data_IF_901830657002
#
_entry.id   IF_901830657002
#
_cell.length_a   1.000
_cell.length_b   1.000
_cell.length_c   1.000
_cell.angle_alpha   90.00
_cell.angle_beta   90.00
_cell.angle_gamma   90.00
#
_symmetry.space_group_name_H-M   'P 1'
#
loop_
_entity.id
_entity.type
_entity.pdbx_description
1 polymer ?
#
# COMPACT_ATOMS: atom_id res chain seq x y z
N UNK A 1 23.79 -10.77 19.10
CA UNK A 1 23.67 -11.83 18.13
C UNK A 1 22.72 -11.79 17.41
N UNK A 2 23.09 -12.15 15.98
CA UNK A 2 22.22 -12.68 15.27
C UNK A 2 21.26 -11.72 14.46
N UNK A 3 21.52 -10.22 14.82
CA UNK A 3 20.30 -9.26 14.20
C UNK A 3 20.46 -8.76 12.74
N UNK A 4 20.07 -8.88 11.69
CA UNK A 4 19.74 -8.58 10.08
C UNK A 4 18.63 -8.84 9.92
N UNK A 5 18.48 -8.88 8.35
CA UNK A 5 17.33 -8.46 7.47
C UNK A 5 17.11 -10.12 7.21
N UNK A 6 15.97 -10.67 7.90
CA UNK A 6 14.70 -12.00 8.14
C UNK A 6 13.23 -11.83 8.27
N UNK A 7 13.05 -13.15 7.57
CA UNK A 7 11.54 -13.26 8.20
C UNK A 7 11.09 -13.29 9.65
N UNK A 8 10.18 -13.17 9.67
CA UNK A 8 9.37 -12.77 11.77
C UNK A 8 7.68 -13.25 11.90
N UNK A 9 7.81 -13.52 13.47
CA UNK A 9 6.49 -14.17 13.29
C UNK A 9 4.72 -13.06 12.82
N UNK A 10 5.16 -12.17 11.68
CA UNK A 10 3.90 -11.68 10.75
C UNK A 10 3.82 -12.68 9.63
N UNK A 11 2.16 -13.09 9.54
CA UNK A 11 2.04 -13.87 8.21
C UNK A 11 1.26 -13.06 7.19
N UNK A 12 0.97 -13.14 5.74
CA UNK A 12 0.19 -12.44 5.08
C UNK A 12 -0.97 -13.65 4.90
N UNK A 13 -1.70 -13.30 4.28
CA UNK A 13 -3.05 -14.22 3.93
C UNK A 13 -3.06 -15.39 3.22
N UNK A 14 -1.74 -15.49 3.30
CA UNK A 14 -1.31 -17.31 2.49
C UNK A 14 -0.43 -17.84 3.57
N UNK A 15 -0.35 -17.63 5.08
CA UNK A 15 0.37 -17.89 5.62
C UNK A 15 1.78 -17.92 5.65
N UNK A 16 2.29 -16.85 4.44
CA UNK A 16 3.70 -16.83 4.41
C UNK A 16 4.21 -15.43 5.34
N UNK A 17 5.41 -16.23 6.12
CA UNK A 17 5.99 -14.99 6.86
C UNK A 17 6.75 -13.61 6.10
N UNK A 18 6.34 -12.67 6.88
CA UNK A 18 6.83 -11.19 6.29
C UNK A 18 8.30 -11.53 6.37
N UNK A 19 8.84 -10.77 5.81
CA UNK A 19 10.59 -10.34 5.78
C UNK A 19 10.87 -8.75 5.91
N UNK A 20 11.45 -8.43 6.41
CA UNK A 20 12.35 -7.31 6.79
C UNK A 20 13.61 -7.09 6.90
N UNK A 21 13.87 -5.53 7.36
CA UNK A 21 14.91 -5.34 7.82
C UNK A 21 15.06 -5.03 8.95
N UNK A 22 15.96 -5.87 10.39
CA UNK A 22 16.11 -5.71 11.40
C UNK A 22 17.47 -5.32 11.41
N UNK A 23 17.55 -4.18 12.78
CA UNK A 23 18.63 -3.37 13.05
C UNK A 23 19.51 -3.62 14.56
N UNK A 24 20.34 -2.58 15.10
CA UNK A 24 20.99 -3.15 16.54
C UNK A 24 20.51 -0.87 16.55
N UNK A 25 19.79 -0.51 17.94
CA UNK A 25 19.20 0.30 17.97
C UNK A 25 19.98 1.85 17.70
N UNK A 26 20.87 1.71 18.41
CA UNK A 26 22.11 2.28 18.90
C UNK A 26 22.98 2.91 17.18
N UNK A 27 22.81 1.82 16.46
CA UNK A 27 23.80 2.35 15.46
C UNK A 27 23.20 2.21 14.18
N UNK A 28 21.56 2.63 13.86
CA UNK A 28 20.47 2.68 13.21
C UNK A 28 20.27 3.96 12.81
N UNK A 29 19.99 4.25 11.55
CA UNK A 29 19.50 5.85 11.22
C UNK A 29 17.78 6.10 11.66
N UNK A 30 17.31 4.32 11.37
CA UNK A 30 15.87 4.52 11.38
C UNK A 30 15.48 4.26 13.17
N UNK A 31 14.58 5.36 13.30
CA UNK A 31 13.75 5.31 14.82
C UNK A 31 13.13 4.12 15.29
N UNK A 32 13.38 3.48 15.96
CA UNK A 32 12.13 2.48 16.67
C UNK A 32 13.04 0.99 16.23
N UNK A 33 13.82 0.77 15.81
CA UNK A 33 14.91 -0.81 16.15
C UNK A 33 14.79 -1.50 17.43
N UNK A 34 14.65 -0.42 18.62
CA UNK A 34 14.39 -1.66 19.44
C UNK A 34 13.23 -1.94 19.74
N UNK A 35 12.25 -1.75 19.00
CA UNK A 35 11.31 -2.28 19.67
C UNK A 35 10.75 -3.72 18.93
N UNK A 36 11.50 -4.25 18.00
CA UNK A 36 12.05 -5.62 17.41
C UNK A 36 12.98 -6.26 18.03
N UNK A 37 12.56 -7.42 18.47
CA UNK A 37 13.34 -8.27 18.83
C UNK A 37 13.70 -9.68 17.59
N UNK A 38 14.34 -9.87 16.73
CA UNK A 38 14.27 -10.60 15.88
C UNK A 38 16.17 -11.62 15.79
N UNK A 39 15.80 -12.37 16.07
CA UNK A 39 17.01 -13.21 15.85
C UNK A 39 17.35 -14.16 14.60
N UNK A 40 18.08 -14.03 13.43
CA UNK A 40 18.26 -14.72 12.79
C UNK A 40 19.73 -15.49 12.88
N UNK A 41 19.37 -17.03 12.96
CA UNK A 41 20.68 -17.52 13.04
C UNK A 41 21.85 -17.76 11.53
N UNK A 42 21.71 -17.03 10.52
CA UNK A 42 22.50 -16.92 9.30
C UNK A 42 23.37 -15.97 9.77
N UNK A 43 22.93 -14.59 10.24
CA UNK A 43 23.85 -13.93 11.28
C UNK A 43 24.79 -14.30 11.78
N UNK A 44 24.51 -14.89 13.16
CA UNK A 44 25.45 -15.47 14.15
C UNK A 44 26.14 -16.38 12.94
N UNK A 45 26.31 -17.61 11.91
CA UNK A 45 27.05 -17.84 10.84
C UNK A 45 27.89 -17.00 10.48
N UNK A 46 27.55 -15.73 9.61
CA UNK A 46 28.11 -14.72 9.24
C UNK A 46 29.06 -14.15 10.38
N UNK A 47 28.57 -13.62 11.45
CA UNK A 47 30.16 -13.17 12.53
C UNK A 47 30.80 -14.40 13.04
N UNK A 48 30.57 -15.61 12.87
CA UNK A 48 31.37 -16.85 13.29
C UNK A 48 33.04 -16.63 12.68
N UNK A 49 33.02 -16.07 11.36
CA UNK A 49 34.15 -15.42 10.33
C UNK A 49 35.42 -14.97 11.59
N UNK A 50 34.58 -13.64 12.58
CA UNK A 50 35.39 -12.53 13.31
C UNK A 50 34.94 -13.22 14.99
N UNK A 51 34.12 -13.40 15.62
CA UNK A 51 33.78 -14.33 16.69
C UNK A 51 33.07 -15.66 17.03
N UNK A 52 33.91 -16.74 16.76
CA UNK A 52 33.62 -17.91 16.23
C UNK A 52 32.64 -18.55 17.61
N UNK A 53 33.64 -18.49 19.25
CA UNK A 53 33.20 -19.11 20.35
C UNK A 53 31.79 -18.50 20.51
N UNK A 54 31.48 -16.86 20.40
CA UNK A 54 30.42 -16.21 20.61
C UNK A 54 29.23 -17.12 19.87
N UNK A 55 29.57 -16.59 18.47
CA UNK A 55 28.57 -16.73 17.35
C UNK A 55 28.19 -18.30 17.73
N UNK A 56 28.88 -19.40 17.73
CA UNK A 56 28.18 -20.67 18.45
C UNK A 56 27.90 -21.09 19.59
N UNK A 57 28.09 -20.27 20.66
CA UNK A 57 27.21 -20.28 21.63
C UNK A 57 25.68 -19.58 21.38
N UNK A 58 25.90 -18.40 20.73
CA UNK A 58 24.28 -18.33 20.29
C UNK A 58 23.66 -19.36 19.35
N UNK A 59 23.89 -19.79 18.62
CA UNK A 59 23.64 -21.16 17.91
C UNK A 59 23.04 -21.80 18.29
N UNK A 60 23.88 -22.54 19.95
CA UNK A 60 23.44 -23.46 20.69
C UNK A 60 22.08 -23.16 21.11
N UNK A 61 22.32 -21.17 21.77
CA UNK A 61 20.86 -21.55 22.68
C UNK A 61 19.35 -20.99 21.47
N UNK A 62 19.87 -21.00 20.07
CA UNK A 62 18.75 -20.64 18.87
C UNK A 62 18.56 -22.12 19.06
N UNK A 63 19.19 -23.48 19.07
CA UNK A 63 18.73 -24.57 18.71
C UNK A 63 18.16 -24.89 20.12
N UNK A 64 18.49 -24.55 21.20
CA UNK A 64 17.68 -25.09 22.43
C UNK A 64 16.01 -24.30 22.61
N UNK A 65 15.73 -23.52 21.54
CA UNK A 65 14.85 -22.83 21.52
C UNK A 65 13.49 -23.11 20.05
N UNK A 66 14.42 -24.94 19.71
CA UNK A 66 13.82 -25.16 18.53
C UNK A 66 13.69 -24.50 17.13
N UNK A 67 14.71 -23.67 16.95
CA UNK A 67 15.41 -22.87 15.61
C UNK A 67 15.44 -23.88 15.01
N UNK A 68 16.18 -25.00 14.70
CA UNK A 68 16.13 -26.01 13.75
C UNK A 68 15.22 -26.94 13.71
N UNK A 69 15.52 -27.49 11.84
CA UNK A 69 14.59 -28.32 11.55
C UNK A 69 15.21 -29.20 10.81
N UNK A 70 14.38 -29.75 9.82
CA UNK A 70 14.46 -30.57 8.80
C UNK A 70 16.09 -30.22 7.81
N UNK A 71 16.13 -29.16 7.57
CA UNK A 71 17.04 -28.10 6.26
C UNK A 71 18.04 -27.65 7.22
N UNK A 72 18.38 -27.64 8.33
CA UNK A 72 18.94 -26.74 9.39
C UNK A 72 18.55 -26.22 10.24
N UNK A 73 18.78 -24.50 10.31
CA UNK A 73 18.30 -23.71 10.95
C UNK A 73 17.06 -22.83 10.56
N UNK A 74 15.94 -22.86 10.75
CA UNK A 74 14.89 -21.94 10.57
C UNK A 74 14.94 -20.46 10.12
N UNK A 75 14.43 -19.71 9.67
CA UNK A 75 15.00 -18.39 9.39
C UNK A 75 14.85 -17.31 10.60
N UNK A 76 14.59 -17.56 11.28
CA UNK A 76 14.75 -16.25 12.65
C UNK A 76 13.78 -17.13 13.86
N UNK A 77 14.04 -16.39 15.32
CA UNK A 77 13.13 -17.06 16.20
C UNK A 77 12.51 -15.47 16.72
N UNK A 78 11.60 -14.97 16.49
CA UNK A 78 11.64 -13.74 17.16
C UNK A 78 10.86 -13.69 18.71
N UNK A 79 11.47 -12.49 19.35
CA UNK A 79 11.14 -12.38 20.80
C UNK A 79 9.93 -11.20 21.33
N UNK A 80 9.27 -10.47 19.95
CA UNK A 80 8.40 -9.48 20.14
C UNK A 80 7.67 -9.78 20.30
N UNK A 81 7.09 -8.98 22.16
CA UNK A 81 5.78 -9.21 22.70
C UNK A 81 4.43 -8.68 21.89
N UNK A 82 4.43 -7.83 21.02
CA UNK A 82 3.15 -7.97 20.21
C UNK A 82 3.23 -8.89 19.18
N UNK A 83 3.82 -9.63 18.89
CA UNK A 83 3.88 -10.79 18.04
C UNK A 83 3.89 -12.15 18.39
N UNK A 84 3.40 -12.25 19.92
CA UNK A 84 3.28 -13.57 20.46
C UNK A 84 2.36 -14.47 20.30
N UNK A 85 2.23 -15.33 20.54
CA UNK A 85 0.43 -16.09 21.31
C UNK A 85 0.55 -16.00 22.28
N UNK A 86 -0.23 -15.92 23.01
CA UNK A 86 -0.21 -15.44 24.53
C UNK A 86 0.17 -16.76 25.36
N UNK A 87 0.49 -16.26 26.41
CA UNK A 87 1.59 -17.26 27.17
C UNK A 87 3.28 -17.53 26.49
N UNK A 88 3.51 -16.82 25.79
CA UNK A 88 4.54 -17.14 24.84
C UNK A 88 5.64 -16.29 25.07
N UNK A 89 6.73 -16.68 25.35
CA UNK A 89 8.53 -15.52 25.41
C UNK A 89 8.99 -16.01 24.48
N UNK A 90 8.70 -16.64 23.14
CA UNK A 90 9.01 -16.44 21.83
C UNK A 90 8.17 -16.89 20.73
N UNK A 91 8.82 -16.93 18.96
CA UNK A 91 8.23 -18.06 18.30
C UNK A 91 9.10 -18.30 17.25
N UNK A 92 9.21 -19.26 16.65
CA UNK A 92 10.05 -20.08 16.07
C UNK A 92 8.94 -19.66 14.60
N UNK A 93 10.60 -18.89 13.23
CA UNK A 93 9.77 -18.34 11.84
C UNK A 93 10.01 -19.67 11.00
N UNK A 94 9.13 -21.03 11.06
CA UNK A 94 9.49 -21.75 10.54
C UNK A 94 9.45 -21.52 8.99
N UNK A 95 10.60 -21.13 8.10
CA UNK A 95 10.47 -21.07 7.18
C UNK A 95 12.01 -21.43 6.63
N UNK A 96 12.24 -21.61 5.53
CA UNK A 96 14.12 -21.50 4.72
C UNK A 96 14.12 -21.18 3.87
N UNK A 97 14.93 -19.59 3.77
CA UNK A 97 15.24 -18.87 2.93
C UNK A 97 16.17 -19.59 1.71
N UNK A 98 16.48 -19.85 0.69
CA UNK A 98 17.44 -20.60 0.27
C UNK A 98 19.12 -19.50 0.39
N UNK A 99 19.03 -18.35 0.08
CA UNK A 99 19.90 -17.11 0.24
C UNK A 99 20.34 -17.29 1.82
N UNK A 100 19.77 -17.34 3.02
CA UNK A 100 20.37 -17.22 4.38
C UNK A 100 20.90 -19.06 4.65
N UNK A 101 19.98 -19.78 3.92
CA UNK A 101 21.46 -21.58 3.97
C UNK A 101 22.16 -21.28 3.40
N UNK A 102 22.35 -20.52 2.07
CA UNK A 102 23.61 -20.36 1.55
C UNK A 102 24.75 -19.55 1.81
N UNK A 103 24.48 -18.15 2.39
CA UNK A 103 24.82 -17.39 3.29
C UNK A 103 25.88 -18.07 4.46
N UNK A 104 24.52 -19.07 5.41
CA UNK A 104 25.53 -19.96 6.31
C UNK A 104 26.28 -20.72 5.83
N UNK A 105 26.06 -21.89 4.84
CA UNK A 105 27.29 -22.65 4.21
C UNK A 105 28.12 -21.84 3.86
N UNK A 106 28.27 -20.69 3.33
CA UNK A 106 29.43 -19.74 2.85
C UNK A 106 30.26 -19.60 3.82
N UNK A 107 29.28 -19.14 5.36
CA UNK A 107 30.12 -18.66 6.06
C UNK A 107 31.31 -19.38 7.04
N UNK A 108 30.78 -20.69 7.08
CA UNK A 108 31.29 -22.36 7.76
C UNK A 108 32.84 -22.67 6.63
N UNK A 109 32.23 -22.50 4.80
CA UNK A 109 33.01 -22.44 4.01
C UNK A 109 34.34 -22.31 4.63
N UNK A 110 34.35 -20.07 4.95
CA UNK A 110 34.96 -19.36 4.87
C UNK A 110 36.03 -19.70 6.10
N UNK A 111 35.22 -20.45 7.47
CA UNK A 111 36.16 -20.91 8.54
C UNK A 111 36.95 -21.51 8.54
N UNK A 112 36.37 -22.62 7.54
CA UNK A 112 37.15 -24.20 7.59
C UNK A 112 38.52 -24.18 6.42
N UNK A 113 38.27 -23.47 5.20
CA UNK A 113 38.94 -22.66 3.97
C UNK A 113 40.06 -21.45 4.07
N UNK A 114 39.88 -20.96 5.41
CA UNK A 114 40.68 -19.72 5.48
C UNK A 114 40.17 -18.17 4.50
N UNK A 115 38.84 -18.46 3.87
CA UNK A 115 38.50 -17.47 3.08
C UNK A 115 38.60 -17.37 1.78
N UNK A 116 38.35 -19.33 1.67
CA UNK A 116 38.47 -19.15 0.37
C UNK A 116 37.27 -18.88 -0.97
N UNK A 117 36.15 -18.72 -0.20
CA UNK A 117 35.18 -18.44 -1.31
C UNK A 117 35.33 -16.98 -1.07
N UNK A 118 35.40 -16.16 -0.12
CA UNK A 118 35.59 -14.41 -0.41
C UNK A 118 37.11 -14.36 -0.99
N UNK A 119 38.38 -15.14 -1.28
CA UNK A 119 38.78 -14.75 -2.14
C UNK A 119 38.73 -14.70 -3.58
N UNK A 120 37.91 -16.13 -4.22
CA UNK A 120 37.31 -15.92 -4.86
C UNK A 120 36.83 -14.90 -5.60
N UNK A 121 35.68 -14.43 -4.66
CA UNK A 121 35.00 -13.00 -4.99
C UNK A 121 35.43 -11.93 -5.46
N UNK A 122 36.53 -11.59 -4.47
CA UNK A 122 37.29 -10.65 -4.89
C UNK A 122 38.31 -11.01 -6.04
N UNK A 123 38.81 -12.45 -6.63
CA UNK A 123 39.31 -11.90 -7.76
C UNK A 123 38.42 -12.04 -9.08
N UNK A 124 37.04 -11.75 -9.12
CA UNK A 124 36.77 -11.03 -10.17
C UNK A 124 37.10 -10.00 -10.37
N UNK A 125 37.41 -9.63 -12.08
CA UNK A 125 37.34 -8.54 -12.67
C UNK A 125 36.74 -7.47 -12.27
N UNK A 126 35.38 -7.29 -11.84
CA UNK A 126 34.14 -6.57 -11.40
C UNK A 126 34.28 -6.50 -10.15
N UNK A 127 34.85 -7.17 -9.43
CA UNK A 127 34.49 -6.88 -7.97
C UNK A 127 35.76 -5.89 -7.34
N UNK A 128 36.91 -6.12 -8.26
CA UNK A 128 38.50 -5.75 -7.95
C UNK A 128 38.08 -3.95 -9.05
N UNK A 129 37.81 -4.03 -10.17
CA UNK A 129 37.53 -2.37 -10.44
C UNK A 129 36.26 -1.78 -9.16
N UNK A 130 35.98 -2.27 -8.12
CA UNK A 130 35.28 -1.40 -7.30
C UNK A 130 35.60 -1.91 -5.94
N UNK A 131 36.54 -2.55 -5.80
CA UNK A 131 37.39 -2.82 -4.49
C UNK A 131 38.11 -1.16 -3.60
N UNK A 132 38.31 -0.98 -4.40
CA UNK A 132 38.17 0.58 -3.77
C UNK A 132 37.44 1.45 -2.81
N UNK A 133 36.23 1.39 -3.25
CA UNK A 133 34.78 1.99 -2.92
C UNK A 133 34.80 1.53 -1.30
N UNK A 134 34.85 -0.11 -0.85
CA UNK A 134 35.03 -0.69 0.52
C UNK A 134 36.31 0.04 1.18
N UNK A 135 36.83 0.72 0.75
CA UNK A 135 38.30 1.34 1.71
C UNK A 135 37.46 2.76 2.11
N UNK A 136 36.59 3.33 1.61
CA UNK A 136 36.11 4.82 1.83
C UNK A 136 36.70 4.71 3.30
N UNK A 137 37.29 6.34 3.57
CA UNK A 137 37.26 6.35 5.13
C UNK A 137 36.31 6.97 5.89
N UNK A 138 36.50 6.09 7.18
CA UNK A 138 35.00 6.56 8.03
C UNK A 138 35.59 8.08 8.84
N UNK A 139 34.38 9.26 8.43
CA UNK A 139 35.05 10.64 8.40
C UNK A 139 35.15 11.50 9.42
N UNK A 140 36.28 11.70 9.70
CA UNK A 140 37.29 12.39 10.57
C UNK A 140 36.06 13.63 11.57
N UNK A 141 35.35 14.02 11.12
CA UNK A 141 34.70 15.05 11.19
C UNK A 141 33.09 14.33 11.33
N UNK A 142 32.99 13.08 11.50
CA UNK A 142 31.53 12.48 12.41
C UNK A 142 31.35 13.44 13.26
N UNK A 143 30.74 15.01 14.16
CA UNK A 143 30.20 14.98 15.64
C UNK A 143 29.89 14.04 16.08
N UNK A 144 30.71 13.57 17.07
CA UNK A 144 29.85 12.34 17.95
C UNK A 144 28.84 13.11 18.81
N UNK A 145 27.32 13.07 18.26
CA UNK A 145 26.39 13.19 18.69
C UNK A 145 26.66 12.08 19.61
N UNK A 146 26.72 11.57 20.90
CA UNK A 146 26.53 11.37 21.82
C UNK A 146 25.03 11.03 21.73
N UNK A 147 24.61 10.11 21.47
CA UNK A 147 23.16 9.99 21.44
C UNK A 147 23.01 9.77 23.63
N UNK A 148 22.09 10.73 23.89
CA UNK A 148 22.17 11.16 25.34
C UNK A 148 21.41 10.32 26.01
N UNK A 149 21.99 9.50 26.63
CA UNK A 149 21.72 8.22 27.68
C UNK A 149 20.08 8.39 28.51
N UNK A 150 20.10 10.27 28.83
CA UNK A 150 18.61 10.30 29.37
C UNK A 150 17.18 10.35 28.46
N UNK A 151 17.19 9.51 27.09
CA UNK A 151 15.90 9.25 26.93
C UNK A 151 15.55 8.00 25.94
N UNK A 152 16.27 7.03 27.17
CA UNK A 152 15.84 5.65 26.71
C UNK A 152 15.08 5.43 28.41
N UNK A 153 14.42 5.90 28.94
CA UNK A 153 13.15 5.47 30.31
C UNK A 153 12.46 6.70 29.82
N UNK A 154 11.92 7.27 28.57
CA UNK A 154 10.39 7.36 28.00
C UNK A 154 9.89 5.81 27.53
N UNK A 155 9.51 4.75 28.68
CA UNK A 155 8.28 4.71 28.47
C UNK A 155 7.14 4.89 27.11
N UNK A 156 7.28 4.65 26.07
CA UNK A 156 6.89 4.89 24.78
C UNK A 156 5.26 3.98 25.59
N UNK A 157 4.89 4.85 26.43
CA UNK A 157 3.45 4.25 25.41
C UNK A 157 3.58 4.39 24.25
N UNK A 158 3.55 3.15 23.38
CA UNK A 158 2.94 2.84 22.35
C UNK A 158 1.64 3.69 22.48
N UNK A 159 1.36 5.01 22.53
CA UNK A 159 0.55 5.83 20.86
C UNK A 159 1.16 4.30 19.79
N UNK A 160 -0.10 3.43 20.08
CA UNK A 160 0.25 2.69 18.74
C UNK A 160 -0.37 4.33 17.59
N UNK A 161 0.69 4.59 16.70
CA UNK A 161 0.79 4.83 15.80
C UNK A 161 -0.66 5.05 15.25
N UNK A 162 -1.91 5.38 15.56
CA UNK A 162 -2.88 5.67 15.57
C UNK A 162 -3.08 6.16 13.73
N UNK A 163 -3.62 5.31 13.07
CA UNK A 163 -2.87 5.30 11.48
C UNK A 163 -3.22 6.65 11.35
N UNK A 164 -2.42 7.41 10.84
CA UNK A 164 -2.22 8.92 10.86
C UNK A 164 -3.18 9.33 10.17
N UNK A 165 -4.25 9.37 10.57
CA UNK A 165 -5.69 10.03 10.03
C UNK A 165 -5.99 11.54 10.30
N UNK A 166 -6.16 12.06 8.81
CA UNK A 166 -6.54 13.33 8.81
C UNK A 166 -7.87 13.89 8.52
N UNK A 167 -8.83 13.96 9.86
CA UNK A 167 -10.53 14.69 9.14
C UNK A 167 -10.35 16.11 9.05
N UNK A 168 -10.83 15.71 7.98
CA UNK A 168 -11.37 17.51 7.68
C UNK A 168 -12.72 17.56 6.88
N UNK A 169 -13.41 18.92 8.16
CA UNK A 169 -14.98 18.94 8.09
C UNK A 169 -15.56 19.79 7.13
N UNK A 170 -14.32 20.23 6.07
CA UNK A 170 -14.60 21.05 5.32
C UNK A 170 -14.08 21.34 3.78
N UNK A 171 -14.72 21.53 2.49
CA UNK A 171 -14.18 21.03 0.98
C UNK A 171 -13.06 22.74 0.85
N UNK A 172 -13.84 23.56 1.75
CA UNK A 172 -13.23 24.87 1.37
C UNK A 172 -12.07 25.33 1.84
N UNK A 173 -10.60 24.92 1.87
CA UNK A 173 -9.42 25.34 2.14
C UNK A 173 -8.63 25.50 0.92
N UNK A 174 -8.05 26.63 1.56
CA UNK A 174 -7.15 27.93 0.68
C UNK A 174 -5.70 26.85 -0.27
N UNK A 175 -5.60 25.70 0.62
CA UNK A 175 -4.64 24.72 -0.02
C UNK A 175 -5.32 23.61 -0.47
N UNK A 176 -5.51 22.86 -1.24
CA UNK A 176 -6.13 21.91 -1.61
C UNK A 176 -5.57 20.56 -0.66
N UNK A 177 -6.32 19.62 -0.09
CA UNK A 177 -6.10 18.49 0.74
C UNK A 177 -6.32 17.66 -0.33
N UNK A 178 -5.20 16.71 -0.53
CA UNK A 178 -5.26 15.33 -1.23
C UNK A 178 -4.53 14.19 -0.71
N UNK A 179 -4.85 12.74 -0.67
CA UNK A 179 -4.46 11.44 -0.31
C UNK A 179 -4.22 10.59 -1.71
N UNK A 180 -2.78 10.55 -1.69
CA UNK A 180 -2.23 8.99 -2.61
C UNK A 180 -2.70 7.68 -2.01
N UNK A 181 -3.13 6.76 -2.54
CA UNK A 181 -3.53 5.16 -2.22
C UNK A 181 -3.28 5.03 -3.63
N UNK A 182 -2.30 3.50 -3.19
CA UNK A 182 -1.71 2.98 -4.25
C UNK A 182 -0.97 1.70 -4.09
N UNK A 183 -0.71 0.59 -4.61
CA UNK A 183 -0.07 -0.45 -4.89
C UNK A 183 1.28 -0.10 -5.74
N UNK A 184 1.60 -1.46 -6.05
CA UNK A 184 3.29 -1.50 -6.86
C UNK A 184 2.81 -0.62 -8.39
N UNK A 185 1.76 -0.97 -9.03
CA UNK A 185 1.25 0.01 -10.10
C UNK A 185 0.23 0.60 -10.40
N UNK A 186 -1.01 0.27 -9.54
CA UNK A 186 -2.26 1.43 -9.42
C UNK A 186 -2.03 2.45 -8.55
N UNK A 187 -2.00 3.43 -8.77
CA UNK A 187 -2.31 4.78 -7.74
C UNK A 187 -3.63 5.83 -7.78
N UNK A 188 -4.31 6.13 -6.88
CA UNK A 188 -5.42 7.26 -7.24
C UNK A 188 -5.23 8.34 -6.01
N UNK A 189 -5.16 9.41 -6.66
CA UNK A 189 -5.16 10.48 -6.07
C UNK A 189 -6.73 11.05 -5.55
N UNK A 190 -6.54 11.35 -4.57
CA UNK A 190 -8.23 11.86 -4.13
C UNK A 190 -8.19 13.53 -3.08
N UNK A 191 -9.32 14.38 -3.76
CA UNK A 191 -9.56 15.51 -3.15
C UNK A 191 -10.19 15.73 -1.74
N UNK A 192 -10.26 16.25 -1.13
CA UNK A 192 -11.15 16.55 0.48
C UNK A 192 -12.10 16.61 -0.09
N UNK A 193 -12.76 17.11 -1.64
CA UNK A 193 -14.24 16.98 -2.13
C UNK A 193 -14.48 15.80 -2.72
N UNK A 194 -13.77 14.58 -2.96
CA UNK A 194 -13.90 13.50 -3.55
C UNK A 194 -13.36 13.26 -5.11
N UNK A 195 -12.91 14.26 -5.82
CA UNK A 195 -12.62 14.44 -6.95
C UNK A 195 -10.97 13.52 -6.95
N UNK A 196 -10.40 13.57 -8.39
CA UNK A 196 -8.68 13.59 -8.29
C UNK A 196 -8.99 12.32 -9.78
N UNK A 197 -7.74 11.35 -9.79
CA UNK A 197 -7.91 10.25 -10.86
C UNK A 197 -6.84 9.04 -10.09
N UNK A 198 -7.36 7.93 -11.08
CA UNK A 198 -7.06 6.56 -11.22
C UNK A 198 -6.30 6.45 -12.46
N UNK A 199 -5.09 6.02 -11.81
CA UNK A 199 -3.36 5.45 -13.03
C UNK A 199 -2.89 4.27 -12.46
N UNK A 200 -3.12 3.72 -13.55
CA UNK A 200 -2.19 2.16 -13.69
C UNK A 200 -0.89 2.52 -14.56
N UNK A 201 -0.06 2.47 -13.74
CA UNK A 201 1.74 2.53 -14.64
C UNK A 201 1.39 4.06 -14.73
N UNK A 202 1.71 4.16 -16.01
CA UNK A 202 1.60 5.45 -17.05
C UNK A 202 0.48 5.82 -17.38
N UNK A 203 -0.53 4.82 -17.41
CA UNK A 203 -2.07 4.73 -18.10
C UNK A 203 -2.94 5.67 -16.84
N UNK A 204 -3.32 6.90 -17.44
CA UNK A 204 -4.44 7.45 -16.84
C UNK A 204 -5.73 6.95 -17.51
N UNK A 205 -6.69 6.18 -16.08
CA UNK A 205 -7.86 5.25 -16.24
C UNK A 205 -8.86 6.41 -16.81
N UNK A 206 -9.07 6.92 -15.94
CA UNK A 206 -9.97 8.68 -15.80
C UNK A 206 -9.36 9.98 -16.45
N UNK A 207 -9.88 10.79 -16.70
CA UNK A 207 -9.96 12.38 -17.11
C UNK A 207 -9.41 12.92 -15.83
N UNK A 208 -8.53 13.14 -15.71
CA UNK A 208 -7.99 14.62 -14.55
C UNK A 208 -7.27 15.58 -15.18
N UNK A 209 -7.51 17.07 -14.77
CA UNK A 209 -6.90 17.78 -15.08
C UNK A 209 -6.38 19.12 -14.14
N UNK A 210 -5.21 19.25 -13.55
CA UNK A 210 -4.59 19.72 -12.96
C UNK A 210 -5.22 21.13 -13.17
N UNK A 211 -6.24 21.88 -12.36
CA UNK A 211 -6.54 23.07 -12.18
C UNK A 211 -6.85 23.35 -10.84
N UNK A 212 -6.29 24.93 -10.74
CA UNK A 212 -6.25 25.48 -9.12
C UNK A 212 -7.54 26.01 -8.93
N UNK A 213 -8.17 26.21 -9.51
CA UNK A 213 -9.65 26.88 -9.44
C UNK A 213 -11.11 26.22 -9.40
N UNK A 214 -11.04 24.58 -9.44
CA UNK A 214 -11.86 24.08 -10.25
C UNK A 214 -11.07 22.34 -9.60
N UNK A 215 -12.47 22.03 -8.63
CA UNK A 215 -11.82 20.15 -8.97
C UNK A 215 -12.87 19.46 -9.03
N UNK A 216 -13.61 19.67 -10.49
CA UNK A 216 -14.53 19.18 -10.72
C UNK A 216 -14.24 17.72 -11.97
N UNK A 217 -13.16 17.03 -12.00
CA UNK A 217 -12.38 15.60 -12.11
C UNK A 217 -12.28 14.88 -11.51
N UNK A 218 -12.71 13.49 -12.16
CA UNK A 218 -12.74 12.38 -11.36
C UNK A 218 -13.92 11.26 -11.17
N UNK A 219 -14.32 10.30 -10.28
CA UNK A 219 -14.59 9.32 -10.41
C UNK A 219 -16.07 9.31 -9.45
N UNK A 220 -17.29 9.34 -9.84
CA UNK A 220 -18.13 9.79 -8.86
C UNK A 220 -19.33 9.21 -8.40
N UNK A 221 -19.78 8.99 -7.07
CA UNK A 221 -21.34 8.14 -6.77
C UNK A 221 -22.28 9.30 -6.83
N UNK A 222 -23.26 9.31 -7.95
CA UNK A 222 -24.17 10.11 -7.29
C UNK A 222 -25.49 9.04 -6.56
N UNK A 223 -26.33 10.47 -5.95
CA UNK A 223 -27.43 9.55 -5.14
C UNK A 223 -28.40 10.45 -5.30
N UNK A 224 -29.74 9.90 -5.80
CA UNK A 224 -31.04 10.88 -6.45
C UNK A 224 -32.18 10.00 -5.37
N UNK A 225 -32.84 10.79 -4.36
CA UNK A 225 -34.09 10.38 -4.37
C UNK A 225 -35.66 10.75 -5.05
N UNK A 226 -35.91 9.36 -5.49
CA UNK A 226 -36.77 9.68 -6.56
C UNK A 226 -38.47 10.10 -6.11
N UNK A 227 -38.74 10.12 -4.79
CA UNK A 227 -39.75 10.99 -4.48
C UNK A 227 -39.19 12.34 -4.25
N UNK A 228 -38.33 12.82 -4.24
CA UNK A 228 -37.76 14.50 -3.78
C UNK A 228 -37.11 14.87 -5.46
N UNK A 229 -36.37 14.38 -5.69
CA UNK A 229 -35.64 14.63 -7.01
C UNK A 229 -34.68 14.95 -7.08
N UNK A 230 -34.56 15.26 -5.47
CA UNK A 230 -33.05 15.46 -5.67
C UNK A 230 -32.06 14.57 -5.37
N UNK A 231 -30.65 15.38 -6.25
CA UNK A 231 -29.58 14.37 -6.79
C UNK A 231 -28.49 15.55 -5.63
N UNK A 232 -27.17 14.41 -5.09
CA UNK A 232 -26.28 14.59 -4.76
C UNK A 232 -25.20 13.93 -4.73
N UNK A 233 -24.10 14.15 -4.90
CA UNK A 233 -22.63 13.10 -4.40
C UNK A 233 -22.32 12.18 -3.51
N UNK A 234 -21.86 11.31 -3.40
CA UNK A 234 -21.76 10.73 -2.25
C UNK A 234 -20.06 11.30 -1.43
N UNK A 235 -19.33 12.50 -2.47
CA UNK A 235 -18.50 12.85 -1.80
C UNK A 235 -18.85 14.31 -1.62
N UNK A 236 -18.29 15.32 -1.93
CA UNK A 236 -18.89 16.58 -2.37
C UNK A 236 -19.21 17.61 -4.00
N UNK A 237 -17.85 16.93 -4.59
CA UNK A 237 -17.87 17.23 -6.21
C UNK A 237 -18.51 15.88 -6.81
N UNK A 238 -19.11 16.11 -7.63
CA UNK A 238 -19.21 17.10 -8.88
C UNK A 238 -20.11 18.07 -8.58
N UNK A 239 -21.60 17.70 -8.03
CA UNK A 239 -22.36 18.61 -7.77
C UNK A 239 -22.81 19.70 -6.93
N UNK A 240 -22.12 19.79 -5.81
CA UNK A 240 -21.44 20.77 -4.82
C UNK A 240 -22.62 21.32 -4.46
N UNK A 241 -23.45 19.99 -3.82
CA UNK A 241 -24.88 20.13 -2.83
C UNK A 241 -24.01 20.79 -1.48
N UNK A 242 -24.26 21.45 -0.96
CA UNK A 242 -23.95 22.15 0.52
C UNK A 242 -24.61 20.66 1.68
N UNK A 243 -24.21 19.96 2.00
CA UNK A 243 -24.28 18.82 2.89
C UNK A 243 -25.30 19.32 4.13
N UNK A 244 -25.76 18.84 5.14
CA UNK A 244 -25.80 18.94 6.43
C UNK A 244 -24.65 18.93 7.45
N UNK A 245 -24.33 17.79 6.99
CA UNK A 245 -22.77 17.51 7.33
C UNK A 245 -21.64 17.11 6.95
N UNK A 246 -20.69 17.37 6.97
CA UNK A 246 -19.23 16.71 6.20
C UNK A 246 -18.30 16.43 6.97
N UNK A 247 -17.67 15.19 6.73
CA UNK A 247 -16.61 14.85 7.40
C UNK A 247 -15.52 14.00 6.12
N UNK A 248 -14.64 14.05 5.75
CA UNK A 248 -13.64 13.14 4.74
C UNK A 248 -12.37 12.94 5.76
N UNK A 249 -12.39 11.80 6.03
CA UNK A 249 -11.23 11.06 6.69
C UNK A 249 -9.58 10.32 5.82
N UNK A 250 -8.57 11.18 5.98
CA UNK A 250 -7.40 10.43 5.02
C UNK A 250 -6.99 9.44 6.61
N UNK A 251 -6.71 8.28 6.15
CA UNK A 251 -6.15 6.78 6.83
C UNK A 251 -5.07 6.49 5.95
N UNK A 252 -4.31 5.84 6.04
CA UNK A 252 -2.78 4.79 5.16
C UNK A 252 -3.78 4.41 4.45
N UNK A 253 -4.61 3.84 4.11
CA UNK A 253 -5.04 2.56 3.69
C UNK A 253 -6.19 3.26 2.74
N UNK A 254 -7.08 3.89 3.35
CA UNK A 254 -8.34 4.30 2.72
C UNK A 254 -8.48 5.99 3.06
N UNK A 255 -9.06 6.47 1.78
CA UNK A 255 -10.19 7.63 1.79
C UNK A 255 -11.67 6.96 2.74
N UNK A 256 -12.19 8.08 3.42
CA UNK A 256 -13.57 8.15 3.75
C UNK A 256 -14.38 9.13 3.85
N UNK A 257 -15.44 9.61 3.23
CA UNK A 257 -16.09 10.52 3.32
C UNK A 257 -17.50 10.46 3.92
N UNK A 258 -17.82 10.90 4.71
CA UNK A 258 -18.91 10.53 5.43
C UNK A 258 -19.73 12.05 5.47
N UNK A 259 -21.08 12.05 4.91
CA UNK A 259 -21.76 13.08 4.43
C UNK A 259 -23.12 12.52 5.38
N UNK A 260 -24.33 13.89 5.44
CA UNK A 260 -25.58 13.57 5.51
C UNK A 260 -26.25 14.45 4.85
N UNK A 261 -27.20 14.22 3.89
CA UNK A 261 -28.07 15.07 3.14
C UNK A 261 -29.69 14.89 3.39
N UNK A 262 -30.61 15.10 3.63
CA UNK A 262 -32.19 15.45 3.58
C UNK A 262 -32.59 13.81 4.18
N UNK A 263 -31.93 13.71 5.70
CA UNK A 263 -32.15 12.74 6.32
C UNK A 263 -31.50 11.34 5.68
N UNK A 264 -30.60 11.43 5.10
CA UNK A 264 -29.61 9.95 4.50
C UNK A 264 -28.30 10.37 4.79
N UNK A 265 -27.76 9.63 5.65
CA UNK A 265 -26.37 9.19 6.61
C UNK A 265 -25.36 8.75 4.84
N UNK A 266 -24.41 9.04 4.83
CA UNK A 266 -23.51 8.10 3.22
C UNK A 266 -22.07 8.30 4.49
N UNK A 267 -21.39 7.14 3.59
CA UNK A 267 -20.43 6.40 4.44
C UNK A 267 -19.48 5.94 2.97
N UNK A 268 -18.65 6.79 2.33
CA UNK A 268 -18.30 6.02 0.92
C UNK A 268 -16.70 5.99 1.36
N UNK A 269 -16.31 4.52 1.05
CA UNK A 269 -14.82 4.17 1.82
C UNK A 269 -13.82 3.98 0.37
N UNK A 270 -13.00 4.59 -0.35
CA UNK A 270 -12.21 4.47 -0.94
C UNK A 270 -10.73 3.81 -0.32
N UNK A 271 -10.38 2.54 -1.21
CA UNK A 271 -9.54 1.92 -1.14
C UNK A 271 -8.82 0.86 -1.94
N UNK A 272 -7.39 1.06 -2.56
CA UNK A 272 -7.44 0.14 -3.09
C UNK A 272 -6.49 -1.51 -2.83
N UNK A 273 -6.97 -2.28 -3.58
CA UNK A 273 -6.74 -3.86 -3.17
C UNK A 273 -4.73 -3.69 -3.06
N UNK A 274 -4.55 -4.66 -2.13
CA UNK A 274 -2.78 -4.63 -2.22
C UNK A 274 -2.23 -5.73 -2.69
N UNK A 275 -3.13 -6.50 -3.43
CA UNK A 275 -2.91 -7.54 -4.34
C UNK A 275 -3.29 -7.36 -5.71
N UNK A 276 -4.16 -6.32 -6.14
CA UNK A 276 -5.00 -6.71 -7.36
C UNK A 276 -4.91 -5.01 -7.90
N UNK A 277 -4.55 -4.80 -9.34
CA UNK A 277 -5.27 -3.48 -9.35
C UNK A 277 -6.46 -3.22 -9.62
N UNK A 278 -7.42 -2.73 -8.39
CA UNK A 278 -8.42 -2.83 -8.08
C UNK A 278 -8.64 -1.43 -6.83
N UNK A 279 -9.10 -0.67 -7.82
CA UNK A 279 -10.08 0.55 -6.47
C UNK A 279 -11.53 -0.27 -6.60
N UNK A 280 -11.66 0.13 -4.72
CA UNK A 280 -13.00 -0.27 -4.28
C UNK A 280 -13.64 0.97 -3.93
N UNK A 281 -14.75 1.09 -4.02
CA UNK A 281 -15.68 2.49 -3.82
C UNK A 281 -16.87 2.02 -3.04
N UNK A 282 -16.80 1.63 -1.25
CA UNK A 282 -17.41 1.29 -0.75
C UNK A 282 -18.48 2.54 0.00
N UNK A 283 -20.13 2.70 -0.92
CA UNK A 283 -20.83 3.32 -0.20
C UNK A 283 -22.19 2.27 0.67
N UNK A 284 -21.94 2.93 1.44
CA UNK A 284 -22.70 2.51 3.02
C UNK A 284 -23.73 3.72 2.85
N UNK A 285 -25.25 3.10 2.74
CA UNK A 285 -26.37 4.56 3.74
C UNK A 285 -27.22 4.14 4.19
N UNK A 286 -27.91 4.71 4.90
CA UNK A 286 -28.52 4.83 6.54
C UNK A 286 -29.29 5.90 5.79
N UNK A 287 -30.97 5.28 6.22
CA UNK A 287 -31.58 6.59 6.45
C UNK A 287 -32.04 6.32 7.52
N UNK A 288 -32.11 7.80 8.16
CA UNK A 288 -32.33 8.34 9.43
C UNK A 288 -33.51 9.21 9.53
N UNK A 289 -34.38 9.25 8.57
CA UNK A 289 -35.60 9.72 8.17
C UNK A 289 -36.33 8.79 9.01
N UNK A 290 -37.97 9.06 9.13
CA UNK A 290 -38.96 8.72 9.62
C UNK A 290 -39.68 7.75 8.65
N UNK A 291 -39.71 7.88 7.01
CA UNK A 291 -40.17 7.70 5.90
C UNK A 291 -39.26 7.14 5.04
N UNK A 292 -40.32 5.39 4.25
CA UNK A 292 -39.02 4.90 3.55
C UNK A 292 -38.63 5.42 2.50
N UNK A 293 -37.48 5.41 1.95
CA UNK A 293 -36.79 6.08 0.67
C UNK A 293 -36.39 5.17 -0.13
N UNK A 294 -36.83 5.54 -1.66
CA UNK A 294 -36.54 5.08 -2.16
C UNK A 294 -35.55 5.82 -3.11
N UNK A 295 -33.71 5.27 -3.42
CA UNK A 295 -32.45 6.11 -4.01
C UNK A 295 -32.50 5.38 -5.10
N UNK A 296 -32.02 6.45 -6.38
CA UNK A 296 -31.22 5.87 -7.16
C UNK A 296 -29.55 6.32 -7.05
N UNK A 297 -28.58 5.04 -7.20
CA UNK A 297 -27.64 5.20 -7.28
C UNK A 297 -27.02 4.97 -8.43
N UNK A 298 -25.63 6.09 -8.80
CA UNK A 298 -25.29 6.55 -10.45
C UNK A 298 -23.74 6.38 -10.14
N UNK A 299 -23.22 5.58 -10.51
CA UNK A 299 -21.49 5.63 -10.71
C UNK A 299 -21.01 6.24 -11.74
N UNK A 300 -20.44 7.21 -12.16
CA UNK A 300 -20.19 8.07 -13.23
C UNK A 300 -18.07 8.10 -13.18
N UNK A 301 -17.69 7.57 -14.41
CA UNK A 301 -16.35 7.40 -14.99
C UNK A 301 -15.99 7.77 -16.25
N UNK A 302 -15.40 9.08 -15.91
CA UNK A 302 -14.90 9.94 -17.63
C UNK A 302 -13.11 9.49 -17.84
N UNK A 303 -13.58 8.57 -18.75
CA UNK A 303 -12.61 7.14 -19.47
C UNK A 303 -11.79 7.96 -20.61
N UNK A 304 -10.21 7.90 -20.05
CA UNK A 304 -9.03 8.33 -20.88
C UNK A 304 -7.99 6.69 -20.84
N UNK A 305 -7.78 5.92 -20.44
CA UNK A 305 -7.36 5.14 -20.68
C UNK A 305 -5.81 5.22 -21.96
N UNK A 306 -5.37 6.35 -21.01
CA UNK A 306 -4.49 6.94 -21.91
C UNK A 306 -3.26 7.69 -21.52
N UNK A 307 -2.20 7.99 -21.30
CA UNK A 307 -1.30 9.02 -21.04
C UNK A 307 -1.63 10.05 -20.83
N UNK A 308 -1.73 11.03 -19.55
CA UNK A 308 -2.70 11.95 -19.36
C UNK A 308 -2.05 13.41 -20.21
N UNK A 309 -0.37 13.29 -20.80
CA UNK A 309 -0.26 14.25 -21.76
C UNK A 309 -0.64 14.14 -23.26
N UNK A 310 -0.80 12.52 -23.88
CA UNK A 310 -1.53 11.92 -24.77
C UNK A 310 -2.86 12.69 -25.14
N UNK A 311 -3.41 12.33 -24.09
CA UNK A 311 -4.98 12.70 -23.58
C UNK A 311 -5.67 14.46 -23.71
N UNK A 312 -4.30 15.02 -22.71
CA UNK A 312 -4.70 16.45 -22.78
C UNK A 312 -4.39 16.98 -24.56
N UNK A 313 -3.24 16.59 -24.94
CA UNK A 313 -2.78 17.59 -26.34
C UNK A 313 -4.41 17.39 -27.59
N UNK A 314 -4.71 15.93 -27.16
CA UNK A 314 -5.88 15.93 -28.48
C UNK A 314 -7.03 14.91 -28.06
N UNK A 315 -7.87 15.78 -27.06
CA UNK A 315 -9.20 15.34 -26.26
C UNK A 315 -10.06 14.27 -27.66
N UNK A 316 -10.47 15.27 -28.14
CA UNK A 316 -11.06 14.86 -29.34
C UNK A 316 -10.62 13.61 -30.16
N UNK A 317 -9.06 13.44 -30.81
CA UNK A 317 -8.73 12.68 -31.23
C UNK A 317 -8.52 11.23 -29.91
N UNK A 318 -8.51 11.45 -29.03
CA UNK A 318 -8.08 10.52 -28.39
C UNK A 318 -9.42 10.06 -28.03
N UNK A 319 -11.10 10.29 -27.52
CA UNK A 319 -11.87 9.82 -27.60
C UNK A 319 -11.89 8.72 -28.72
N UNK A 320 -11.99 8.84 -29.93
CA UNK A 320 -12.06 7.92 -31.06
C UNK A 320 -11.45 6.69 -30.88
N UNK A 321 -10.58 6.40 -29.76
CA UNK A 321 -9.76 4.88 -29.63
C UNK A 321 -10.60 4.38 -28.44
N UNK A 322 -11.47 4.82 -27.52
CA UNK A 322 -12.17 4.67 -26.22
C UNK A 322 -13.57 3.77 -27.08
N UNK A 323 -13.17 2.76 -26.90
CA UNK A 323 -14.33 1.47 -26.88
C UNK A 323 -15.40 1.09 -25.47
N UNK A 324 -16.47 1.04 -25.62
CA UNK A 324 -17.39 0.82 -24.77
C UNK A 324 -18.45 -0.29 -24.58
N UNK A 325 -18.06 -1.48 -23.83
CA UNK A 325 -19.69 -2.95 -23.80
C UNK A 325 -20.21 -2.73 -22.45
N UNK A 326 -21.03 -3.00 -22.18
CA UNK A 326 -21.73 -3.41 -21.86
C UNK A 326 -21.48 -5.51 -21.84
N UNK A 327 -21.41 -5.79 -20.42
CA UNK A 327 -21.31 -7.27 -20.37
C UNK A 327 -22.51 -7.75 -19.27
N UNK A 328 -23.62 -8.38 -19.86
CA UNK A 328 -24.57 -8.58 -18.99
C UNK A 328 -24.15 -10.03 -18.12
N UNK A 329 -23.48 -10.50 -18.48
CA UNK A 329 -23.12 -12.12 -17.78
C UNK A 329 -22.11 -11.41 -16.51
N UNK A 330 -21.27 -10.18 -16.92
CA UNK A 330 -20.87 -9.79 -15.35
C UNK A 330 -21.15 -8.46 -14.98
N UNK A 331 -22.14 -8.35 -15.25
CA UNK A 331 -23.37 -6.57 -15.04
C UNK A 331 -22.20 -6.08 -15.23
N UNK A 332 -21.32 -5.64 -15.96
CA UNK A 332 -20.22 -4.96 -15.93
C UNK A 332 -19.63 -4.15 -16.87
N UNK A 333 -19.74 -2.97 -16.76
CA UNK A 333 -19.08 -1.77 -17.92
C UNK A 333 -17.78 -1.83 -18.36
N UNK A 334 -17.15 -2.24 -19.61
CA UNK A 334 -16.01 -2.42 -19.98
C UNK A 334 -15.71 -1.31 -20.79
N UNK A 335 -14.06 -0.61 -20.66
CA UNK A 335 -13.95 0.24 -21.92
C UNK A 335 -12.44 -0.29 -22.30
N UNK A 336 -11.76 -0.52 -23.51
CA UNK A 336 -10.64 -0.47 -23.66
C UNK A 336 -10.45 0.58 -25.24
N UNK A 337 -9.04 0.31 -24.93
CA UNK A 337 -8.27 1.34 -26.09
C UNK A 337 -8.01 0.47 -26.95
N UNK A 338 -8.77 0.84 -28.43
CA UNK A 338 -8.07 0.65 -29.49
C UNK A 338 -6.26 0.93 -29.86
N UNK A 339 -5.73 -0.47 -30.01
CA UNK A 339 -4.44 -0.22 -30.37
C UNK A 339 -4.13 0.61 -31.57
N UNK A 340 -3.02 1.52 -31.75
CA UNK A 340 -2.63 2.35 -32.98
C UNK A 340 -1.50 1.90 -33.76
N UNK A 341 -0.79 0.54 -33.09
CA UNK A 341 0.35 -0.46 -33.60
C UNK A 341 0.10 -1.62 -33.03
N UNK A 342 0.61 -2.95 -34.25
CA UNK A 342 0.66 -4.30 -33.71
C UNK A 342 1.71 -4.23 -32.16
N UNK A 343 2.10 -3.21 -31.68
CA UNK A 343 3.41 -3.26 -30.38
C UNK A 343 2.60 -2.78 -29.78
N UNK A 344 1.61 -2.32 -29.37
CA UNK A 344 0.89 -1.87 -28.51
C UNK A 344 -0.14 -2.67 -27.81
N UNK A 345 -0.19 -3.10 -26.64
CA UNK A 345 -0.98 -3.54 -25.47
C UNK A 345 -2.04 -2.85 -25.34
N UNK A 346 -3.05 -3.37 -25.59
CA UNK A 346 -4.60 -2.89 -25.64
C UNK A 346 -4.85 -2.75 -23.43
N UNK A 347 -5.30 -1.39 -23.30
CA UNK A 347 -5.28 -1.35 -21.83
C UNK A 347 -6.80 -1.41 -22.03
N UNK A 348 -7.31 -2.50 -20.42
CA UNK A 348 -8.64 -2.61 -20.39
C UNK A 348 -9.01 -2.40 -19.12
N UNK A 349 -10.34 -1.66 -18.69
CA UNK A 349 -10.92 -1.13 -17.73
C UNK A 349 -12.00 -1.71 -17.53
N UNK A 350 -12.51 -2.52 -16.23
CA UNK A 350 -13.92 -2.36 -16.16
C UNK A 350 -14.44 -2.60 -14.72
N UNK A 351 -15.43 -1.62 -14.66
CA UNK A 351 -16.35 -0.61 -13.95
C UNK A 351 -17.79 -1.91 -13.50
N UNK A 352 -17.67 -2.34 -12.38
CA UNK A 352 -18.69 -3.24 -11.75
C UNK A 352 -19.16 -2.71 -10.44
N UNK A 353 -20.53 -3.01 -10.41
CA UNK A 353 -21.86 -2.27 -9.10
C UNK A 353 -22.24 -4.02 -8.38
N UNK A 354 -21.72 -3.68 -6.97
CA UNK A 354 -22.19 -5.36 -6.64
C UNK A 354 -23.32 -4.60 -5.52
N UNK A 355 -24.32 -5.14 -5.04
CA UNK A 355 -24.97 -4.65 -3.66
C UNK A 355 -25.52 -5.60 -2.82
N UNK A 356 -25.65 -5.73 -1.53
CA UNK A 356 -26.22 -6.78 -0.94
C UNK A 356 -27.49 -6.18 -0.83
N UNK A 357 -28.27 -5.60 -1.18
CA UNK A 357 -29.44 -5.12 -1.62
C UNK A 357 -30.70 -5.65 -2.20
N UNK A 358 -32.39 -5.69 -2.07
CA UNK A 358 -32.62 -5.79 -3.28
C UNK A 358 -33.17 -4.44 -3.85
N UNK A 359 -32.76 -5.06 -5.55
CA UNK A 359 -32.86 -4.07 -6.44
C UNK A 359 -34.10 -3.57 -7.23
N UNK A 360 -35.22 -3.12 -6.70
CA UNK A 360 -35.88 -2.55 -7.01
C UNK A 360 -36.30 -2.61 -8.90
N UNK A 361 -34.88 -2.09 -9.43
CA UNK A 361 -34.98 -1.75 -11.27
C UNK A 361 -34.50 -2.31 -11.34
N UNK A 362 -33.79 -2.83 -12.96
CA UNK A 362 -33.02 -3.71 -13.49
C UNK A 362 -31.70 -2.39 -13.82
N UNK A 363 -30.51 -2.86 -13.66
CA UNK A 363 -29.18 -2.34 -13.86
C UNK A 363 -29.12 -1.44 -15.06
N UNK A 364 -28.98 -0.06 -15.02
CA UNK A 364 -28.66 0.47 -16.37
C UNK A 364 -27.60 1.27 -16.12
N UNK A 365 -27.47 1.35 -17.67
CA UNK A 365 -25.87 2.11 -18.27
C UNK A 365 -26.20 3.65 -19.27
N UNK A 366 -25.16 4.02 -18.77
CA UNK A 366 -24.91 5.10 -20.18
C UNK A 366 -23.14 5.09 -20.47
N UNK A 367 -22.92 4.58 -21.46
CA UNK A 367 -21.69 4.81 -22.44
C UNK A 367 -21.33 6.60 -23.02
N UNK A 368 -22.50 7.27 -23.06
CA UNK A 368 -22.03 8.42 -24.01
C UNK A 368 -22.03 9.50 -22.91
N UNK A 369 -21.07 10.22 -22.93
CA UNK A 369 -20.83 11.45 -21.64
C UNK A 369 -21.81 12.48 -21.72
N UNK A 370 -21.99 12.67 -23.45
CA UNK A 370 -23.21 13.93 -23.42
C UNK A 370 -24.37 13.61 -23.33
N UNK A 371 -24.75 11.94 -23.99
CA UNK A 371 -26.54 11.76 -23.10
C UNK A 371 -26.52 11.68 -21.27
N UNK A 372 -25.37 11.77 -20.37
CA UNK A 372 -25.35 11.51 -19.06
C UNK A 372 -25.34 12.92 -18.98
N UNK A 373 -24.76 14.09 -18.79
CA UNK A 373 -24.63 15.12 -18.57
C UNK A 373 -25.60 16.17 -19.33
N UNK A 374 -25.81 15.98 -20.39
CA UNK A 374 -26.76 16.83 -21.30
C UNK A 374 -26.05 17.63 -22.34
#
# INVERSE_FOLDING_TARGET
WGISESAYNVRDLHLTYQYTNFGIPDLGLKRGLGNDLVIAPYASFLAAMYEPEEAVANLRRLRALGAEGLYGFYEAVDFTESRLPEGKTEAVVKCYMAHHQGMSLVSIANIFRSGQMRNRFHASPSVQATELLLQERTPRNVGITKPSRESFEQHFIREEVEPSSRSYHTVNRPIPTTQILGNNEYSVMLTSAGSGYSRFRDVALNRWREDVTKDNWGNYCYVRDVNSGKVWSAAYQPTCEQPDSYEVTFADDRARFTRTDHGIGSNLEIFISPEHNVEIRKLVLHNISESTRELDLTSFYEVALASQAADVAHPAFSNLFVQTEFIPELNALVATRRPRSAKDKPAWLAQVIVTDRTVTTPLQYETDRSKFIG
#
